data_IF_387105183840
#
_entry.id   IF_387105183840
#
_cell.length_a   1.000
_cell.length_b   1.000
_cell.length_c   1.000
_cell.angle_alpha   90.00
_cell.angle_beta   90.00
_cell.angle_gamma   90.00
#
_symmetry.space_group_name_H-M   'P 1'
#
loop_
_entity.id
_entity.type
_entity.pdbx_description
1 polymer ?
#
# COMPACT_ATOMS: atom_id res chain seq x y z
N UNK A 1 -15.14 -19.78 7.01
CA UNK A 1 -14.69 -19.76 8.58
C UNK A 1 -13.05 -18.91 8.12
N UNK A 2 -12.90 -18.91 9.52
CA UNK A 2 -11.07 -17.53 9.54
C UNK A 2 -10.28 -18.38 8.51
N UNK A 3 -10.22 -19.54 8.07
CA UNK A 3 -9.30 -20.21 7.50
C UNK A 3 -9.38 -20.31 6.01
N UNK A 4 -10.77 -19.91 5.45
CA UNK A 4 -10.81 -19.46 4.03
C UNK A 4 -10.69 -17.66 4.12
N UNK A 5 -10.18 -16.94 5.13
CA UNK A 5 -9.95 -15.51 5.01
C UNK A 5 -8.41 -15.30 4.65
N UNK A 6 -7.37 -16.61 5.12
CA UNK A 6 -6.19 -16.96 4.74
C UNK A 6 -5.76 -17.33 3.68
N UNK A 7 -6.98 -18.47 3.04
CA UNK A 7 -6.16 -18.77 1.66
C UNK A 7 -6.56 -17.72 0.58
N UNK A 8 -7.62 -16.90 1.02
CA UNK A 8 -7.68 -16.03 -0.36
C UNK A 8 -7.02 -14.46 0.13
N UNK A 9 -6.34 -14.42 1.27
CA UNK A 9 -5.37 -13.35 1.32
C UNK A 9 -3.94 -14.03 0.81
N UNK A 10 -3.44 -15.28 0.93
CA UNK A 10 -2.19 -16.25 0.45
C UNK A 10 -2.45 -16.30 -1.12
N UNK A 11 -3.86 -16.06 -1.85
CA UNK A 11 -3.83 -16.03 -3.23
C UNK A 11 -3.59 -14.87 -4.00
N UNK A 12 -4.03 -13.80 -3.06
CA UNK A 12 -4.23 -12.49 -3.54
C UNK A 12 -2.88 -11.95 -3.43
N UNK A 13 -2.11 -12.48 -2.39
CA UNK A 13 -0.51 -11.64 -2.11
C UNK A 13 0.32 -12.29 -2.53
N UNK A 14 0.46 -13.06 -3.15
CA UNK A 14 1.91 -14.40 -3.11
C UNK A 14 3.16 -13.29 -4.23
N UNK A 15 2.93 -12.22 -5.02
CA UNK A 15 3.63 -11.71 -5.90
C UNK A 15 4.31 -10.80 -4.83
N UNK A 16 3.17 -9.97 -4.52
CA UNK A 16 3.54 -8.67 -3.34
C UNK A 16 4.58 -9.41 -2.05
N UNK A 17 3.90 -10.60 -1.96
CA UNK A 17 4.73 -11.15 -0.59
C UNK A 17 6.64 -11.35 -0.78
N UNK A 18 6.52 -11.62 -2.02
CA UNK A 18 8.27 -11.99 -2.67
C UNK A 18 9.03 -10.91 -2.59
N UNK A 19 7.91 -9.28 -3.47
CA UNK A 19 9.07 -8.40 -3.34
C UNK A 19 9.09 -7.78 -2.10
N UNK A 20 8.42 -6.63 -1.89
CA UNK A 20 7.76 -6.12 -0.29
C UNK A 20 8.85 -6.25 0.48
N UNK A 21 9.07 -7.62 1.28
CA UNK A 21 10.48 -7.42 2.53
C UNK A 21 11.39 -7.19 1.59
N UNK A 22 11.86 -6.93 0.76
CA UNK A 22 13.46 -6.87 0.54
C UNK A 22 13.14 -5.16 -0.23
N UNK A 23 11.83 -4.24 -0.42
CA UNK A 23 12.19 -3.40 -0.50
C UNK A 23 11.65 -2.57 0.49
N UNK A 24 12.75 -1.44 0.45
CA UNK A 24 12.89 -0.25 1.85
C UNK A 24 12.04 0.51 1.71
N UNK A 25 11.70 0.96 0.42
CA UNK A 25 10.88 2.09 -0.32
C UNK A 25 9.73 2.24 0.05
N UNK A 26 9.17 1.50 0.36
CA UNK A 26 7.93 1.29 0.63
C UNK A 26 7.48 1.54 1.78
N UNK A 27 5.79 2.40 2.47
CA UNK A 27 5.92 2.58 3.38
C UNK A 27 4.12 2.10 4.04
N UNK A 28 2.96 1.69 2.83
CA UNK A 28 2.22 1.21 2.93
C UNK A 28 1.63 0.27 1.47
N UNK A 29 1.17 -1.06 1.52
CA UNK A 29 0.63 -1.20 0.77
C UNK A 29 -0.81 -1.34 1.00
N UNK A 30 -1.85 -0.72 0.33
CA UNK A 30 -3.21 -0.69 0.38
C UNK A 30 -3.85 -1.82 -0.50
N UNK A 31 -4.93 -2.27 0.13
CA UNK A 31 -5.53 -4.15 -0.46
C UNK A 31 -6.77 -3.24 -0.90
N UNK A 32 -7.26 -2.88 -2.36
CA UNK A 32 -9.09 -2.31 -2.22
C UNK A 32 -9.97 -3.49 -2.74
N UNK A 33 -10.50 -3.53 -2.56
CA UNK A 33 -11.71 -4.54 -3.19
C UNK A 33 -11.76 -4.84 -4.60
N UNK A 34 -10.73 -4.31 -5.37
CA UNK A 34 -10.52 -4.71 -7.13
C UNK A 34 -9.67 -5.90 -6.67
N UNK A 35 -8.38 -5.41 -6.05
CA UNK A 35 -7.69 -6.24 -5.97
C UNK A 35 -7.91 -7.47 -5.29
N UNK A 36 -8.96 -7.53 -4.57
CA UNK A 36 -9.23 -8.86 -4.19
C UNK A 36 -10.28 -9.73 -5.40
N UNK A 37 -11.39 -8.79 -6.13
CA UNK A 37 -11.89 -9.92 -6.81
C UNK A 37 -11.60 -9.33 -8.45
N UNK A 38 -10.70 -8.83 -8.67
CA UNK A 38 -9.91 -8.63 -10.24
C UNK A 38 -8.84 -8.97 -10.20
N UNK A 39 -8.50 -9.12 -8.71
CA UNK A 39 -6.43 -10.20 -8.92
C UNK A 39 -6.20 -8.70 -9.53
N UNK A 40 -5.91 -7.73 -9.57
CA UNK A 40 -5.19 -6.64 -9.44
C UNK A 40 -3.55 -6.62 -8.49
N UNK A 41 -2.79 -5.75 -9.26
CA UNK A 41 -1.50 -5.82 -8.08
C UNK A 41 -1.97 -4.32 -7.32
N UNK A 42 -2.09 -4.64 -6.09
CA UNK A 42 -2.31 -3.91 -4.65
C UNK A 42 -1.43 -2.60 -5.02
N UNK A 43 -1.87 -0.97 -4.77
CA UNK A 43 -0.87 0.02 -4.73
C UNK A 43 0.06 0.12 -3.56
N UNK A 44 0.99 0.34 -3.79
CA UNK A 44 2.22 0.43 -3.00
C UNK A 44 2.36 1.90 -2.73
N UNK A 45 2.44 2.67 -1.65
CA UNK A 45 2.70 3.81 -1.34
C UNK A 45 3.95 3.62 -0.61
N UNK A 46 5.00 4.63 -1.27
CA UNK A 46 6.32 4.91 -1.09
C UNK A 46 6.66 5.59 0.24
N UNK A 47 7.53 5.87 0.74
CA UNK A 47 7.97 6.56 2.30
C UNK A 47 8.13 7.66 1.39
N UNK A 48 7.01 8.58 2.59
CA UNK A 48 7.48 9.73 2.42
C UNK A 48 8.88 10.50 2.25
N UNK A 49 9.67 11.03 2.09
CA UNK A 49 10.56 11.89 2.03
C UNK A 49 9.78 13.26 2.75
N UNK A 50 9.22 13.07 3.84
CA UNK A 50 8.82 14.50 4.26
C UNK A 50 10.14 15.71 4.65
N UNK A 51 10.39 16.53 3.36
CA UNK A 51 10.50 17.83 2.94
C UNK A 51 8.79 18.18 3.58
N UNK A 52 8.88 18.75 4.08
CA UNK A 52 7.36 19.15 4.90
C UNK A 52 7.88 20.34 4.07
N UNK A 53 7.21 21.09 2.91
CA UNK A 53 7.19 22.12 1.94
C UNK A 53 6.60 22.59 3.23
N UNK A 54 7.22 24.17 3.68
CA UNK A 54 6.71 25.38 4.50
C UNK A 54 5.51 25.90 3.66
N UNK A 55 4.18 25.29 4.14
CA UNK A 55 2.67 26.34 3.86
C UNK A 55 2.71 27.41 4.06
N UNK A 56 2.82 27.88 2.62
CA UNK A 56 2.95 29.50 3.02
C UNK A 56 1.70 30.07 4.24
N UNK A 57 2.11 30.95 4.53
CA UNK A 57 1.60 31.72 5.94
C UNK A 57 1.15 32.73 4.90
N UNK A 58 -0.07 32.60 4.87
CA UNK A 58 -1.28 33.32 3.86
C UNK A 58 -1.33 34.93 4.31
N UNK A 59 -0.35 35.75 3.83
CA UNK A 59 -0.35 36.93 4.01
C UNK A 59 -2.21 37.35 4.78
N UNK A 60 -1.68 38.17 5.63
CA UNK A 60 -2.95 38.87 5.92
C UNK A 60 -3.47 39.99 5.24
N UNK A 61 -4.31 40.14 4.95
CA UNK A 61 -5.11 41.44 4.01
C UNK A 61 -6.32 41.75 4.86
#
# INVERSE_FOLDING_TARGET
GARGLRAILEEVLLDVMYDLPSRTDVERCVISAEVVLEKVNPTLVPRSTSTRAPRPRRAAS
#
